data_IF_321511423943
#
_entry.id   IF_321511423943
#
_cell.length_a   1.000
_cell.length_b   1.000
_cell.length_c   1.000
_cell.angle_alpha   90.00
_cell.angle_beta   90.00
_cell.angle_gamma   90.00
#
_symmetry.space_group_name_H-M   'P 1'
#
loop_
_entity.id
_entity.type
_entity.pdbx_description
1 polymer ?
#
# COMPACT_ATOMS: atom_id res chain seq x y z
N UNK A 1 -9.34 31.01 0.63
CA UNK A 1 -8.83 30.89 -0.67
C UNK A 1 -8.43 31.75 -1.76
N UNK A 2 -7.26 30.89 -1.86
CA UNK A 2 -5.97 31.38 -2.82
C UNK A 2 -6.62 32.18 -4.41
N UNK A 3 -5.81 33.32 -4.79
CA UNK A 3 -6.55 34.12 -5.81
C UNK A 3 -6.19 32.78 -7.04
N UNK A 4 -6.76 33.06 -8.07
CA UNK A 4 -6.28 32.00 -9.33
C UNK A 4 -5.44 32.17 -10.00
N UNK A 5 -4.94 33.59 -10.08
CA UNK A 5 -3.28 33.96 -10.72
C UNK A 5 -2.10 33.09 -9.58
N UNK A 6 -2.07 32.87 -8.25
CA UNK A 6 -0.81 31.87 -7.72
C UNK A 6 -1.42 30.63 -7.83
N UNK A 7 -2.14 29.94 -8.12
CA UNK A 7 -2.42 28.86 -8.57
C UNK A 7 -1.98 28.53 -9.73
N UNK A 8 -2.16 29.60 -10.76
CA UNK A 8 -1.94 29.05 -12.63
C UNK A 8 -0.23 29.03 -12.35
N UNK A 9 0.34 30.47 -11.62
CA UNK A 9 1.73 30.41 -11.53
C UNK A 9 2.10 29.28 -11.19
N UNK A 10 1.74 28.15 -10.18
CA UNK A 10 2.07 26.95 -9.29
C UNK A 10 2.20 25.78 -10.25
N UNK A 11 1.08 25.93 -10.88
CA UNK A 11 0.76 24.59 -12.00
C UNK A 11 1.58 25.19 -12.84
N UNK A 12 2.05 26.57 -13.89
CA UNK A 12 3.06 26.19 -14.35
C UNK A 12 4.71 26.36 -14.00
N UNK A 13 4.94 26.43 -13.35
CA UNK A 13 6.27 26.19 -12.50
C UNK A 13 6.40 24.88 -12.48
N UNK A 14 5.58 23.87 -12.31
CA UNK A 14 5.82 22.44 -11.64
C UNK A 14 5.84 22.13 -13.26
N UNK A 15 4.67 22.58 -14.37
CA UNK A 15 4.84 22.16 -15.64
C UNK A 15 5.85 22.27 -16.09
N UNK A 16 6.84 23.23 -15.91
CA UNK A 16 7.73 23.90 -16.42
C UNK A 16 9.17 23.07 -15.89
N UNK A 17 9.41 22.49 -14.23
CA UNK A 17 10.11 21.32 -14.07
C UNK A 17 9.77 19.92 -14.67
N UNK A 18 8.48 19.74 -14.85
CA UNK A 18 8.09 18.19 -16.11
C UNK A 18 8.60 18.55 -17.20
N UNK A 19 8.16 19.28 -17.78
CA UNK A 19 8.48 19.55 -18.97
C UNK A 19 10.30 19.34 -19.49
N UNK A 20 10.71 19.09 -18.41
CA UNK A 20 12.53 18.77 -18.65
C UNK A 20 12.96 17.30 -19.05
N UNK A 21 13.85 17.16 -19.91
CA UNK A 21 14.62 15.99 -20.23
C UNK A 21 15.12 15.52 -18.41
N UNK A 22 14.77 14.57 -17.50
CA UNK A 22 15.52 13.79 -16.34
C UNK A 22 17.06 13.83 -16.81
N UNK A 23 17.68 14.07 -15.58
CA UNK A 23 19.57 13.61 -15.50
C UNK A 23 19.32 12.16 -15.13
N UNK A 24 19.96 12.13 -15.94
CA UNK A 24 20.84 10.70 -16.05
C UNK A 24 21.46 10.49 -14.62
N UNK A 25 20.45 9.45 -13.86
CA UNK A 25 21.31 9.38 -12.40
C UNK A 25 22.63 7.66 -12.42
N UNK A 26 23.43 7.72 -12.16
CA UNK A 26 24.13 6.84 -11.88
C UNK A 26 23.29 5.38 -11.74
N UNK A 27 24.15 4.30 -12.10
CA UNK A 27 23.23 3.20 -12.91
C UNK A 27 23.16 2.45 -10.79
N UNK A 28 22.59 2.08 -10.38
CA UNK A 28 22.05 1.84 -9.12
C UNK A 28 21.01 1.97 -8.40
N UNK A 29 20.28 3.15 -8.23
CA UNK A 29 19.49 3.91 -7.73
C UNK A 29 18.10 3.91 -8.51
N UNK A 30 17.06 3.74 -7.78
CA UNK A 30 15.37 3.68 -8.46
C UNK A 30 14.90 4.92 -8.46
N UNK A 31 15.55 5.90 -8.18
CA UNK A 31 15.27 7.22 -7.93
C UNK A 31 16.16 7.81 -8.56
N UNK A 32 15.36 8.74 -9.31
CA UNK A 32 16.05 9.72 -10.58
C UNK A 32 15.83 11.39 -9.83
N UNK A 33 16.81 12.26 -10.05
CA UNK A 33 16.39 13.62 -9.35
C UNK A 33 16.02 14.60 -10.45
N UNK A 34 14.79 15.46 -10.24
CA UNK A 34 15.13 16.74 -10.95
C UNK A 34 15.55 17.69 -10.58
N UNK A 35 16.63 18.32 -10.36
CA UNK A 35 17.31 19.07 -10.24
C UNK A 35 17.19 20.63 -11.13
N UNK A 36 16.60 21.74 -10.79
CA UNK A 36 16.28 22.89 -11.48
C UNK A 36 16.50 24.40 -10.63
N UNK A 37 16.95 24.90 -10.96
CA UNK A 37 17.16 26.16 -10.05
C UNK A 37 15.86 27.33 -10.02
N UNK A 38 15.35 27.40 -9.24
CA UNK A 38 14.14 27.95 -9.64
C UNK A 38 14.74 29.60 -10.19
N UNK A 39 13.84 29.57 -11.50
CA UNK A 39 14.16 31.05 -12.37
C UNK A 39 13.37 31.70 -11.96
N UNK A 40 12.52 31.50 -10.70
CA UNK A 40 11.34 32.94 -10.58
C UNK A 40 11.94 33.67 -9.54
N UNK A 41 10.86 35.04 -9.03
CA UNK A 41 11.40 35.86 -8.11
C UNK A 41 11.25 35.32 -6.68
N UNK A 42 12.58 35.71 -5.84
CA UNK A 42 12.88 35.02 -4.66
C UNK A 42 11.77 35.50 -3.61
N UNK A 43 10.85 36.02 -4.13
CA UNK A 43 9.62 36.84 -3.31
C UNK A 43 8.56 35.44 -3.68
N UNK A 44 8.79 35.24 -4.84
CA UNK A 44 7.80 34.08 -5.39
C UNK A 44 8.00 32.59 -5.09
N UNK A 45 9.24 32.36 -4.89
CA UNK A 45 9.67 31.02 -4.89
C UNK A 45 9.53 30.51 -2.99
N UNK A 46 9.60 31.56 -2.26
CA UNK A 46 9.50 31.79 -0.75
C UNK A 46 7.49 31.58 -0.32
N UNK A 47 7.46 32.12 -1.12
CA UNK A 47 5.75 32.09 -1.45
C UNK A 47 5.46 30.92 -1.57
N UNK A 48 5.86 30.67 -2.43
CA UNK A 48 5.46 28.64 -3.39
C UNK A 48 5.55 27.61 -2.14
N UNK A 49 6.98 27.82 -1.92
CA UNK A 49 7.58 26.80 -0.70
C UNK A 49 6.41 26.62 0.41
N UNK A 50 5.73 28.16 1.07
CA UNK A 50 5.10 28.05 2.49
C UNK A 50 3.81 27.50 1.89
N UNK A 51 3.36 27.92 0.46
CA UNK A 51 1.81 27.03 -0.13
C UNK A 51 2.39 25.81 -0.04
N UNK A 52 3.18 25.51 -0.71
CA UNK A 52 3.31 23.30 -0.66
C UNK A 52 3.82 22.91 0.84
N UNK A 53 4.65 23.69 1.48
CA UNK A 53 4.42 23.24 2.87
C UNK A 53 3.41 23.03 3.83
N UNK A 54 2.08 24.25 3.41
CA UNK A 54 0.90 24.96 3.91
C UNK A 54 -0.53 23.68 3.49
N UNK A 55 0.34 22.95 1.87
CA UNK A 55 -0.76 21.93 0.98
C UNK A 55 -0.20 20.38 1.52
N UNK A 56 0.82 20.41 2.72
CA UNK A 56 1.11 19.39 3.18
C UNK A 56 0.24 18.93 3.93
N UNK A 57 -0.84 19.73 4.64
CA UNK A 57 -2.51 19.66 5.62
C UNK A 57 -3.63 19.20 4.69
N UNK A 58 -3.93 19.11 3.26
CA UNK A 58 -4.72 18.94 2.35
C UNK A 58 -3.97 17.18 2.25
N UNK A 59 -4.52 16.19 2.43
CA UNK A 59 -4.30 14.53 2.00
C UNK A 59 -4.66 14.53 0.46
N UNK A 60 -3.98 15.23 -0.42
CA UNK A 60 -4.27 15.21 -1.81
C UNK A 60 -2.98 14.41 -2.03
N UNK A 61 -2.42 13.53 -2.34
CA UNK A 61 -1.15 13.12 -3.22
C UNK A 61 -1.05 13.49 -4.28
N UNK A 62 0.32 14.11 -4.55
CA UNK A 62 0.36 14.83 -5.61
C UNK A 62 1.50 13.75 -6.53
N UNK A 63 0.90 13.21 -7.54
CA UNK A 63 1.36 12.18 -8.70
C UNK A 63 1.66 12.85 -9.63
N UNK A 64 3.15 12.16 -10.50
CA UNK A 64 3.14 12.49 -12.01
C UNK A 64 3.15 11.43 -12.81
N UNK A 65 1.99 11.56 -13.74
CA UNK A 65 1.38 10.93 -15.09
C UNK A 65 2.64 10.65 -16.11
N UNK A 66 3.42 9.51 -16.41
CA UNK A 66 4.52 9.77 -17.49
C UNK A 66 4.88 8.29 -18.35
N UNK A 67 5.62 8.08 -19.30
CA UNK A 67 6.05 6.96 -19.80
C UNK A 67 6.87 6.55 -19.24
N UNK A 68 7.51 5.38 -19.24
CA UNK A 68 8.78 4.99 -18.98
C UNK A 68 9.71 5.03 -19.75
N UNK A 69 9.72 5.10 -21.27
CA UNK A 69 10.65 5.77 -22.58
C UNK A 69 11.34 6.69 -21.98
N UNK A 70 10.32 7.43 -21.34
CA UNK A 70 11.68 8.93 -20.96
C UNK A 70 12.07 8.81 -19.46
N UNK A 71 12.64 8.04 -19.02
CA UNK A 71 13.57 7.65 -17.66
C UNK A 71 14.55 6.66 -17.96
N UNK A 72 14.30 5.92 -19.29
CA UNK A 72 15.97 5.08 -19.30
C UNK A 72 15.58 3.79 -18.63
N UNK A 73 14.35 3.43 -18.01
CA UNK A 73 14.36 2.55 -16.63
C UNK A 73 13.08 2.59 -15.90
N UNK A 74 12.99 1.59 -15.49
CA UNK A 74 12.15 1.31 -14.20
C UNK A 74 12.00 2.46 -13.27
N UNK A 75 11.07 3.49 -12.68
CA UNK A 75 10.82 4.36 -12.20
C UNK A 75 9.75 4.74 -11.15
N UNK A 76 9.83 4.72 -10.08
CA UNK A 76 8.50 4.53 -8.87
C UNK A 76 8.42 6.32 -8.06
N UNK A 77 9.63 7.00 -8.14
CA UNK A 77 9.56 8.09 -7.39
C UNK A 77 10.51 9.03 -7.93
N UNK A 78 10.32 10.78 -7.67
CA UNK A 78 11.15 11.53 -8.42
C UNK A 78 11.64 12.07 -7.28
N UNK A 79 12.99 12.73 -7.01
CA UNK A 79 13.19 13.52 -6.09
C UNK A 79 13.62 15.07 -6.49
N UNK A 80 12.43 15.97 -6.17
CA UNK A 80 12.32 16.88 -6.30
C UNK A 80 13.09 18.12 -5.96
N UNK A 81 14.17 18.98 -6.29
CA UNK A 81 15.21 19.85 -5.60
C UNK A 81 14.75 21.32 -6.59
N UNK A 82 14.49 22.32 -5.47
CA UNK A 82 14.03 22.23 -3.69
C UNK A 82 12.88 21.48 -3.55
N UNK A 83 12.87 20.70 -2.44
CA UNK A 83 11.80 20.87 -1.57
C UNK A 83 10.46 21.94 -1.44
N UNK A 84 9.17 21.84 -1.31
CA UNK A 84 8.54 20.47 -1.13
C UNK A 84 7.80 20.41 -2.69
N UNK A 85 6.94 19.21 -2.93
CA UNK A 85 7.63 18.59 -2.43
C UNK A 85 8.79 17.56 -2.23
N UNK A 86 9.60 16.92 -1.25
CA UNK A 86 10.87 16.53 -1.71
C UNK A 86 10.58 15.29 -2.56
N UNK A 87 9.50 14.41 -2.54
CA UNK A 87 9.46 13.22 -3.50
C UNK A 87 8.47 13.27 -4.14
N UNK A 88 8.41 12.77 -5.52
CA UNK A 88 6.99 12.84 -6.13
C UNK A 88 6.73 10.92 -6.36
N UNK A 89 5.78 10.83 -6.30
CA UNK A 89 5.53 9.38 -7.17
C UNK A 89 5.11 9.62 -8.25
N UNK A 90 5.69 8.64 -9.45
CA UNK A 90 5.51 8.49 -10.55
C UNK A 90 4.86 7.21 -11.33
N UNK A 91 4.02 7.57 -11.90
CA UNK A 91 2.97 6.66 -12.84
C UNK A 91 3.00 6.27 -14.21
N UNK A 92 3.50 5.35 -14.31
CA UNK A 92 3.96 5.07 -15.94
C UNK A 92 3.23 4.53 -16.72
N UNK A 93 1.29 4.00 -15.81
CA UNK A 93 0.08 3.72 -17.03
C UNK A 93 -0.61 4.71 -16.71
N UNK A 94 -1.24 5.50 -17.39
CA UNK A 94 -2.76 6.22 -17.10
C UNK A 94 -3.91 4.64 -16.76
N UNK A 95 -4.20 5.39 -15.91
CA UNK A 95 -5.20 4.74 -15.21
C UNK A 95 -5.53 3.44 -14.39
N UNK A 96 -4.10 3.52 -13.99
CA UNK A 96 -3.86 2.81 -12.55
C UNK A 96 -4.13 3.27 -11.66
N UNK A 97 -4.79 2.20 -10.73
CA UNK A 97 -5.02 3.09 -9.38
C UNK A 97 -3.46 3.76 -8.80
N UNK A 98 -3.48 4.52 -7.75
CA UNK A 98 -1.52 4.81 -7.05
C UNK A 98 -1.94 4.24 -5.81
N UNK A 99 -0.77 3.85 -5.06
CA UNK A 99 -0.53 3.38 -4.07
C UNK A 99 -1.43 3.79 -3.11
N UNK A 100 -1.96 4.97 -2.60
CA UNK A 100 -2.96 5.78 -1.97
C UNK A 100 -4.27 5.24 -2.07
N UNK A 101 -4.97 5.02 -3.57
CA UNK A 101 -6.17 4.30 -3.98
C UNK A 101 -5.76 3.19 -3.81
N UNK A 102 -4.89 2.50 -4.02
CA UNK A 102 -4.77 0.74 -3.42
C UNK A 102 -5.11 0.25 -2.00
N UNK A 103 -4.21 1.06 -1.03
CA UNK A 103 -4.51 1.19 0.07
C UNK A 103 -5.76 1.76 0.82
N UNK A 104 -6.59 2.59 -0.05
CA UNK A 104 -8.03 2.98 0.14
C UNK A 104 -9.11 2.30 0.22
N UNK A 105 -8.82 1.40 -0.91
CA UNK A 105 -9.58 0.24 -1.37
C UNK A 105 -9.44 -1.05 -0.45
N UNK A 106 -8.20 -1.27 -0.18
CA UNK A 106 -7.88 -2.36 0.41
C UNK A 106 -8.68 -2.36 2.16
N UNK A 107 -8.71 -0.82 2.51
CA UNK A 107 -9.41 -0.29 3.48
C UNK A 107 -9.90 -0.36 3.99
N UNK A 108 -10.98 0.07 2.66
CA UNK A 108 -12.27 -0.29 2.38
C UNK A 108 -12.76 -2.08 2.52
N UNK A 109 -12.16 -2.32 1.86
CA UNK A 109 -12.76 -4.10 1.58
C UNK A 109 -12.53 -4.55 3.16
N UNK A 110 -11.33 -4.17 3.93
CA UNK A 110 -11.01 -4.95 5.05
C UNK A 110 -11.78 -4.46 6.10
N UNK A 111 -12.56 -2.85 6.46
CA UNK A 111 -13.20 -2.67 7.43
C UNK A 111 -13.73 -3.16 8.00
N UNK A 112 -14.81 -4.02 7.74
CA UNK A 112 -15.96 -4.24 8.25
C UNK A 112 -15.55 -6.28 8.74
N UNK A 113 -14.42 -7.00 7.60
CA UNK A 113 -13.98 -7.93 7.66
C UNK A 113 -13.31 -8.53 8.80
N UNK A 114 -13.51 -9.39 9.57
CA UNK A 114 -12.82 -9.84 10.83
C UNK A 114 -11.13 -11.54 9.91
N UNK A 115 -10.59 -11.24 10.23
CA UNK A 115 -9.47 -12.05 10.12
C UNK A 115 -9.25 -13.24 10.49
N UNK A 116 -8.79 -13.99 10.19
CA UNK A 116 -8.68 -15.24 11.26
C UNK A 116 -7.21 -15.71 10.87
N UNK A 117 -5.99 -15.84 11.09
CA UNK A 117 -4.85 -16.55 11.00
C UNK A 117 -4.73 -17.71 11.70
N UNK A 118 -4.59 -18.65 11.07
CA UNK A 118 -4.51 -20.11 11.68
C UNK A 118 -3.10 -20.80 10.84
N UNK A 119 -2.11 -20.86 11.77
CA UNK A 119 -0.74 -21.73 11.71
C UNK A 119 0.80 -20.96 12.14
N UNK A 120 1.68 -21.40 12.22
CA UNK A 120 2.99 -21.28 12.90
C UNK A 120 3.06 -20.65 14.62
N UNK A 121 3.68 -19.48 14.81
CA UNK A 121 3.64 -18.59 15.87
C UNK A 121 2.63 -17.47 15.54
N UNK A 122 2.88 -16.76 16.32
CA UNK A 122 2.24 -15.04 15.72
C UNK A 122 3.32 -14.49 15.51
N UNK A 123 3.34 -13.82 14.51
CA UNK A 123 3.79 -12.81 14.33
C UNK A 123 3.63 -11.41 13.62
N UNK A 124 4.28 -10.45 14.80
CA UNK A 124 4.02 -9.50 14.64
C UNK A 124 4.35 -8.16 13.72
N UNK A 125 5.25 -9.11 12.91
CA UNK A 125 5.94 -8.02 11.81
C UNK A 125 4.78 -8.39 10.92
N UNK A 126 4.36 -9.53 10.49
CA UNK A 126 2.97 -9.67 9.64
C UNK A 126 2.05 -8.64 10.14
N UNK A 127 1.51 -8.39 11.52
CA UNK A 127 0.61 -8.13 12.08
C UNK A 127 0.47 -6.77 11.81
N UNK A 128 1.31 -6.09 12.15
CA UNK A 128 1.53 -4.69 11.43
C UNK A 128 2.35 -4.47 10.18
N UNK A 129 2.25 -5.24 9.17
CA UNK A 129 2.34 -5.06 7.63
C UNK A 129 0.97 -4.81 7.31
N UNK A 130 0.06 -5.69 7.80
CA UNK A 130 -1.28 -6.02 7.67
C UNK A 130 -2.20 -4.29 8.39
N UNK A 131 -1.32 -3.48 8.92
CA UNK A 131 -2.11 -2.50 9.33
C UNK A 131 -1.61 -1.52 8.27
N UNK A 132 0.05 -1.21 8.38
CA UNK A 132 0.58 -0.24 7.31
C UNK A 132 0.06 -0.39 5.89
N UNK A 133 0.22 -1.53 5.52
CA UNK A 133 -0.31 -1.55 3.86
C UNK A 133 -1.53 -1.92 3.44
N UNK A 134 -2.48 -2.85 3.94
CA UNK A 134 -3.59 -2.71 4.17
C UNK A 134 -4.65 -2.18 4.96
N UNK A 135 -4.28 -1.62 5.46
CA UNK A 135 -4.88 -0.54 6.48
C UNK A 135 -6.42 -1.21 7.89
N UNK A 136 -5.89 -2.67 7.49
CA UNK A 136 -6.54 -3.59 8.51
C UNK A 136 -6.38 -3.68 9.97
N UNK A 137 -7.53 -2.70 11.00
CA UNK A 137 -7.48 -2.90 12.42
C UNK A 137 -6.56 -3.85 12.91
N UNK A 138 -6.05 -4.45 13.85
CA UNK A 138 -5.16 -5.28 14.80
C UNK A 138 -6.95 -5.86 15.70
N UNK A 139 -7.27 -5.30 15.84
CA UNK A 139 -8.70 -5.78 16.49
C UNK A 139 -9.46 -7.13 15.81
N UNK A 140 -9.20 -6.74 14.33
CA UNK A 140 -10.02 -7.35 13.78
C UNK A 140 -9.48 -8.55 12.90
N UNK A 141 -8.03 -8.82 13.44
CA UNK A 141 -7.07 -9.91 13.34
C UNK A 141 -6.67 -11.11 14.46
N UNK A 142 -7.33 -12.10 13.96
CA UNK A 142 -6.98 -13.27 15.33
C UNK A 142 -6.31 -14.16 15.03
N UNK A 143 -4.86 -14.57 15.54
CA UNK A 143 -4.24 -15.22 15.27
C UNK A 143 -4.33 -16.66 16.48
N UNK A 144 -4.25 -17.56 15.66
CA UNK A 144 -4.28 -19.08 16.43
C UNK A 144 -3.37 -19.80 15.52
N UNK A 145 -1.94 -20.06 17.00
CA UNK A 145 -1.44 -20.59 16.18
C UNK A 145 -1.29 -22.29 16.32
N UNK A 146 -0.75 -22.99 15.43
CA UNK A 146 -0.86 -23.79 14.70
C UNK A 146 0.19 -24.87 13.76
N UNK A 147 0.30 -25.62 14.70
CA UNK A 147 1.75 -26.30 14.02
C UNK A 147 1.91 -27.56 13.93
N UNK A 148 2.55 -28.66 12.80
CA UNK A 148 2.63 -29.52 12.47
C UNK A 148 2.11 -30.75 13.84
N UNK A 149 3.07 -30.13 15.19
CA UNK A 149 2.99 -31.62 15.95
C UNK A 149 2.44 -30.50 17.37
N UNK A 150 1.70 -29.84 17.02
CA UNK A 150 0.56 -28.65 18.34
C UNK A 150 -0.30 -28.05 17.27
N UNK A 151 -1.33 -28.96 17.46
CA UNK A 151 -2.90 -28.57 16.17
C UNK A 151 -3.67 -27.31 17.70
N UNK A 152 -4.12 -26.65 16.67
CA UNK A 152 -5.01 -25.92 17.39
C UNK A 152 -6.35 -26.44 18.16
N UNK A 153 -6.96 -26.06 19.19
CA UNK A 153 -7.86 -26.50 19.94
C UNK A 153 -8.91 -25.73 19.04
N UNK A 154 -10.14 -26.81 19.30
CA UNK A 154 -11.51 -25.98 18.82
C UNK A 154 -11.43 -25.23 17.57
N UNK A 155 -10.78 -25.58 16.90
CA UNK A 155 -10.89 -25.26 15.41
C UNK A 155 -12.35 -24.85 14.42
N UNK A 156 -12.95 -26.06 14.96
CA UNK A 156 -14.39 -25.80 14.17
C UNK A 156 -15.40 -24.52 15.27
N UNK A 157 -15.49 -23.99 16.65
CA UNK A 157 -16.13 -23.35 17.10
C UNK A 157 -15.52 -22.17 17.14
N UNK A 158 -14.50 -21.78 16.78
CA UNK A 158 -13.53 -20.77 16.14
C UNK A 158 -13.97 -19.81 15.06
N UNK A 159 -13.58 -20.79 13.91
CA UNK A 159 -14.43 -20.84 12.68
C UNK A 159 -15.64 -20.61 12.68
N UNK A 160 -16.34 -21.42 13.79
CA UNK A 160 -17.54 -20.92 13.67
C UNK A 160 -18.25 -19.91 14.57
N UNK A 161 -17.50 -19.12 15.00
CA UNK A 161 -17.97 -17.61 15.67
C UNK A 161 -17.86 -17.00 14.86
N UNK A 162 -17.30 -16.90 13.36
CA UNK A 162 -16.81 -16.04 12.72
C UNK A 162 -18.22 -15.39 11.33
N UNK A 163 -18.28 -13.82 11.52
CA UNK A 163 -19.22 -13.47 10.27
C UNK A 163 -19.51 -14.40 8.91
N UNK A 164 -19.99 -13.91 8.05
CA UNK A 164 -20.13 -14.74 6.74
C UNK A 164 -19.07 -13.87 5.75
N UNK A 165 -18.76 -12.47 6.10
CA UNK A 165 -17.88 -12.45 5.31
C UNK A 165 -16.55 -12.08 5.99
N UNK A 166 -16.28 -12.94 7.01
CA UNK A 166 -14.83 -13.13 7.43
C UNK A 166 -14.10 -13.72 6.52
N UNK A 167 -12.82 -13.38 6.63
CA UNK A 167 -11.39 -14.32 5.57
C UNK A 167 -10.54 -14.97 6.82
N UNK A 168 -10.15 -16.53 6.56
CA UNK A 168 -9.48 -17.47 6.92
C UNK A 168 -8.58 -17.43 6.60
N UNK A 169 -7.45 -17.24 6.87
CA UNK A 169 -6.04 -18.00 6.11
C UNK A 169 -5.06 -18.89 7.01
N UNK A 170 -5.27 -19.86 6.47
CA UNK A 170 -4.54 -21.11 6.68
C UNK A 170 -2.73 -21.14 6.04
N UNK A 171 -2.08 -21.16 7.27
CA UNK A 171 -0.60 -21.26 6.76
C UNK A 171 -0.10 -22.82 6.57
N UNK A 172 -0.18 -23.04 5.54
CA UNK A 172 0.02 -24.87 4.72
C UNK A 172 1.39 -25.36 4.75
N UNK A 173 1.98 -24.44 5.09
CA UNK A 173 2.99 -24.91 5.21
C UNK A 173 3.92 -25.04 6.78
N UNK A 174 2.99 -24.69 7.57
CA UNK A 174 3.05 -24.03 8.77
C UNK A 174 1.87 -25.66 9.67
N UNK A 175 0.76 -26.26 9.37
CA UNK A 175 -0.08 -26.62 9.72
C UNK A 175 0.20 -28.29 9.63
N UNK A 176 -0.45 -29.11 9.82
CA UNK A 176 -0.56 -30.39 8.97
C UNK A 176 -1.81 -30.74 8.38
N UNK A 177 -1.62 -31.98 7.73
CA UNK A 177 -2.80 -31.97 6.03
C UNK A 177 -3.66 -32.32 7.12
N UNK A 178 -4.21 -33.04 8.28
CA UNK A 178 -5.40 -32.64 8.73
C UNK A 178 -6.08 -31.77 9.42
N UNK A 179 -5.25 -30.47 9.61
CA UNK A 179 -5.79 -29.49 10.17
C UNK A 179 -6.05 -28.22 9.29
N UNK A 180 -5.47 -28.45 7.81
CA UNK A 180 -5.77 -27.54 6.64
C UNK A 180 -6.79 -28.18 6.01
N UNK A 181 -7.04 -29.65 5.86
CA UNK A 181 -8.20 -30.12 5.51
C UNK A 181 -9.47 -29.91 6.51
N UNK A 182 -9.26 -29.89 8.32
CA UNK A 182 -10.20 -29.44 8.95
C UNK A 182 -10.62 -28.08 8.61
N UNK A 183 -9.74 -27.09 8.59
CA UNK A 183 -9.97 -25.82 7.91
C UNK A 183 -11.17 -25.61 6.84
N UNK A 184 -10.36 -26.06 5.97
CA UNK A 184 -11.25 -25.97 4.45
C UNK A 184 -12.60 -26.78 4.60
N UNK A 185 -12.89 -27.81 5.44
CA UNK A 185 -13.99 -28.23 5.34
C UNK A 185 -14.84 -27.70 6.42
N UNK A 186 -14.46 -26.91 7.30
CA UNK A 186 -14.91 -25.64 8.32
C UNK A 186 -15.77 -24.27 7.04
N UNK A 187 -14.61 -23.62 7.18
CA UNK A 187 -14.87 -22.80 6.07
C UNK A 187 -15.97 -22.69 4.77
N UNK A 188 -16.08 -23.64 4.12
CA UNK A 188 -16.57 -24.15 3.26
C UNK A 188 -17.71 -24.57 3.60
N UNK A 189 -18.50 -25.40 4.58
CA UNK A 189 -19.62 -25.37 5.39
C UNK A 189 -20.58 -24.06 5.28
N UNK A 190 -19.46 -22.96 5.51
CA UNK A 190 -19.97 -21.82 6.51
C UNK A 190 -19.99 -20.83 4.99
N UNK A 191 -19.95 -21.13 4.00
CA UNK A 191 -19.62 -20.00 3.09
C UNK A 191 -18.33 -18.55 3.26
N UNK A 192 -17.56 -19.29 4.49
CA UNK A 192 -16.59 -18.29 5.30
C UNK A 192 -15.05 -17.90 3.56
N UNK A 193 -14.90 -17.17 3.23
CA UNK A 193 -13.72 -17.02 2.39
C UNK A 193 -12.52 -17.63 3.00
N UNK A 194 -11.88 -18.36 2.40
CA UNK A 194 -10.58 -19.25 2.40
C UNK A 194 -9.40 -18.52 1.72
N UNK A 195 -8.13 -18.60 2.17
CA UNK A 195 -6.86 -18.06 1.63
C UNK A 195 -5.83 -19.25 1.83
N UNK A 196 -5.32 -20.00 1.34
CA UNK A 196 -4.14 -20.87 1.90
C UNK A 196 -2.90 -19.97 1.85
N UNK A 197 -2.14 -19.77 2.35
CA UNK A 197 -0.89 -18.41 2.40
C UNK A 197 0.33 -20.60 2.43
N UNK A 198 1.00 -20.53 2.06
CA UNK A 198 2.34 -21.39 1.99
C UNK A 198 3.42 -20.83 2.89
N UNK A 199 3.22 -19.69 3.35
CA UNK A 199 4.14 -18.94 4.43
C UNK A 199 3.57 -17.43 5.31
N UNK A 200 4.29 -17.36 6.35
CA UNK A 200 3.31 -16.20 6.54
C UNK A 200 3.90 -15.17 6.14
N UNK A 201 4.83 -14.84 5.91
CA UNK A 201 5.49 -13.46 4.87
C UNK A 201 4.69 -13.66 3.68
N UNK A 202 3.81 -14.31 2.99
CA UNK A 202 2.78 -14.72 1.85
C UNK A 202 1.28 -14.22 2.21
N UNK A 203 1.59 -13.84 3.48
CA UNK A 203 0.07 -13.59 4.09
C UNK A 203 -0.71 -12.21 3.16
N UNK A 204 0.46 -11.31 3.40
CA UNK A 204 -0.28 -9.76 3.00
C UNK A 204 -0.58 -9.86 1.62
N UNK A 205 0.82 -10.71 0.71
CA UNK A 205 0.15 -10.78 -0.58
C UNK A 205 -1.10 -11.48 -1.29
N UNK A 206 -1.21 -12.22 -0.57
CA UNK A 206 -2.72 -13.16 -0.51
C UNK A 206 -4.04 -12.75 -0.42
N UNK A 207 -3.82 -11.87 0.72
CA UNK A 207 -4.70 -10.73 1.30
C UNK A 207 -5.48 -9.86 -0.18
N UNK A 208 -3.62 -8.99 -0.22
CA UNK A 208 -4.11 -7.84 -1.19
C UNK A 208 -4.55 -8.68 -2.49
N UNK A 209 -4.95 -9.79 -3.16
CA UNK A 209 -4.85 -10.25 -4.30
C UNK A 209 -6.79 -10.72 -3.98
N UNK A 210 -7.10 -10.42 -3.20
CA UNK A 210 -8.60 -10.18 -2.91
C UNK A 210 -9.06 -9.29 -2.78
N UNK A 211 -8.56 -8.18 -2.99
CA UNK A 211 -8.82 -6.47 -3.46
C UNK A 211 -9.36 -6.53 -4.74
N UNK A 212 -10.49 -5.93 -4.71
CA UNK A 212 -10.80 -5.56 -6.17
C UNK A 212 -10.40 -4.38 -7.16
#
# INVERSE_FOLDING_TARGET
MLPAALMRLAHRGIGELLSRPPLESDEGDSSKSLSAPYSGQPATHKLLLRDIVGLGEVDEELALGTHESLWGGPISSISCVPPPPSDLPVHLKPNLPTPAELRQRATEYFERRRILIIGGQIDGDVIRALGDELGIKQELVRWVPSEKNKRARNLKDVIGGLPVDAIVVCVVGKVGHDVSGEVKDNTQRRAVLLCESRFSSQILDDLRGLVP
#
